data_IF_324577353921
#
_entry.id   IF_324577353921
#
_cell.length_a   1.000
_cell.length_b   1.000
_cell.length_c   1.000
_cell.angle_alpha   90.00
_cell.angle_beta   90.00
_cell.angle_gamma   90.00
#
_symmetry.space_group_name_H-M   'P 1'
#
loop_
_entity.id
_entity.type
_entity.pdbx_description
1 polymer ?
#
# COMPACT_ATOMS: atom_id res chain seq x y z
N UNK A 1 -19.20 6.54 -16.09
CA UNK A 1 -18.29 7.16 -16.80
C UNK A 1 -17.20 8.20 -16.13
N UNK A 2 -16.19 7.60 -15.37
CA UNK A 2 -15.72 8.66 -14.19
C UNK A 2 -14.68 9.32 -15.47
N UNK A 3 -14.45 10.51 -15.89
CA UNK A 3 -13.72 11.15 -17.08
C UNK A 3 -12.46 11.97 -15.72
N UNK A 4 -11.64 11.61 -16.48
CA UNK A 4 -10.24 11.87 -15.95
C UNK A 4 -10.41 13.58 -15.65
N UNK A 5 -10.69 14.10 -15.08
CA UNK A 5 -10.50 15.51 -15.13
C UNK A 5 -9.18 15.93 -14.70
N UNK A 6 -8.90 16.51 -15.72
CA UNK A 6 -7.67 17.51 -15.61
C UNK A 6 -8.10 18.78 -14.81
N UNK A 7 -7.33 18.98 -13.50
CA UNK A 7 -7.79 20.08 -13.44
C UNK A 7 -6.41 21.44 -13.58
N UNK A 8 -6.78 22.60 -14.12
CA UNK A 8 -5.83 23.41 -14.11
C UNK A 8 -5.86 24.44 -13.31
N UNK A 9 -4.67 24.34 -12.52
CA UNK A 9 -4.08 25.40 -11.60
C UNK A 9 -3.60 26.75 -12.34
N UNK A 10 -4.14 27.87 -12.14
CA UNK A 10 -3.51 29.41 -12.51
C UNK A 10 -2.65 29.95 -11.37
N UNK A 11 -1.44 29.92 -11.37
CA UNK A 11 -1.07 30.63 -10.33
C UNK A 11 -0.83 32.36 -11.19
N UNK A 12 -0.33 33.34 -10.33
CA UNK A 12 0.26 34.63 -10.69
C UNK A 12 1.66 34.24 -11.14
N UNK A 13 1.79 35.69 -12.20
CA UNK A 13 3.22 35.62 -13.12
C UNK A 13 2.44 34.66 -14.70
N UNK A 14 1.48 33.98 -14.64
CA UNK A 14 0.64 34.03 -16.29
C UNK A 14 1.73 32.44 -16.17
N UNK A 15 2.22 31.73 -15.12
CA UNK A 15 2.32 30.30 -15.56
C UNK A 15 1.11 29.73 -14.91
N UNK A 16 0.30 28.10 -15.69
CA UNK A 16 -0.82 27.56 -15.77
C UNK A 16 -0.09 25.86 -15.41
N UNK A 17 -0.82 25.57 -14.37
CA UNK A 17 -0.36 23.77 -14.31
C UNK A 17 -1.24 23.21 -14.43
N UNK A 18 -0.98 22.00 -15.23
CA UNK A 18 -2.04 20.94 -15.32
C UNK A 18 -1.77 19.71 -14.15
N UNK A 19 -2.73 19.42 -13.83
CA UNK A 19 -2.46 18.39 -12.81
C UNK A 19 -3.54 17.61 -13.56
N UNK A 20 -2.95 16.13 -13.98
CA UNK A 20 -3.36 14.78 -14.97
C UNK A 20 -3.43 13.54 -13.75
N UNK A 21 -4.92 13.73 -13.48
CA UNK A 21 -5.33 12.62 -12.54
C UNK A 21 -5.34 11.16 -13.33
N UNK A 22 -4.25 10.40 -13.43
CA UNK A 22 -4.49 9.12 -13.87
C UNK A 22 -5.08 8.00 -12.79
N UNK A 23 -5.47 8.17 -11.16
CA UNK A 23 -6.48 7.70 -10.23
C UNK A 23 -7.47 6.84 -10.99
N UNK A 24 -8.36 7.22 -11.79
CA UNK A 24 -9.08 6.15 -12.82
C UNK A 24 -8.28 4.82 -13.74
N UNK A 25 -7.41 5.19 -13.79
CA UNK A 25 -6.56 4.27 -15.16
C UNK A 25 -6.54 2.98 -13.99
N UNK A 26 -5.72 3.41 -12.60
CA UNK A 26 -4.99 2.65 -11.65
C UNK A 26 -6.45 1.91 -11.43
N UNK A 27 -7.71 2.58 -11.09
CA UNK A 27 -8.53 1.42 -10.29
C UNK A 27 -9.36 0.78 -11.52
N UNK A 28 -9.46 1.11 -12.71
CA UNK A 28 -9.87 0.15 -14.10
C UNK A 28 -8.87 -0.89 -13.82
N UNK A 29 -7.44 -1.00 -13.94
CA UNK A 29 -7.12 -1.65 -14.00
C UNK A 29 -6.65 -3.02 -12.86
N UNK A 30 -6.98 -2.04 -11.88
CA UNK A 30 -7.29 -2.69 -10.37
C UNK A 30 -8.55 -3.51 -10.32
N UNK A 31 -9.99 -3.04 -10.89
CA UNK A 31 -10.94 -3.85 -10.73
C UNK A 31 -10.94 -5.13 -12.06
N UNK A 32 -10.40 -4.87 -13.13
CA UNK A 32 -10.30 -5.87 -14.27
C UNK A 32 -9.63 -7.20 -13.30
N UNK A 33 -8.29 -6.88 -12.53
CA UNK A 33 -7.77 -7.83 -12.08
C UNK A 33 -8.52 -8.65 -10.75
N UNK A 34 -8.97 -7.85 -9.78
CA UNK A 34 -10.02 -8.13 -8.86
C UNK A 34 -10.89 -9.24 -9.98
N UNK A 35 -11.56 -8.98 -10.41
CA UNK A 35 -12.45 -10.03 -11.15
C UNK A 35 -11.96 -11.09 -11.62
N UNK A 36 -10.93 -11.12 -12.13
CA UNK A 36 -9.97 -12.59 -12.76
C UNK A 36 -9.90 -13.24 -11.07
N UNK A 37 -9.43 -12.54 -9.92
CA UNK A 37 -9.20 -13.17 -8.73
C UNK A 37 -10.41 -13.84 -8.06
N UNK A 38 -11.72 -12.82 -8.35
CA UNK A 38 -13.07 -13.54 -7.87
C UNK A 38 -13.62 -15.26 -8.51
N UNK A 39 -13.27 -15.20 -10.02
CA UNK A 39 -13.84 -16.56 -10.72
C UNK A 39 -13.16 -17.49 -9.63
N UNK A 40 -14.18 -18.31 -10.32
CA UNK A 40 -13.90 -20.07 -9.86
C UNK A 40 -12.50 -20.62 -10.15
N UNK A 41 -11.82 -20.06 -10.43
CA UNK A 41 -10.42 -20.95 -10.82
C UNK A 41 -9.33 -19.97 -11.02
N UNK A 42 -9.23 -18.86 -10.19
CA UNK A 42 -7.53 -17.47 -10.10
C UNK A 42 -6.85 -18.96 -9.77
N UNK A 43 -5.74 -17.72 -10.75
CA UNK A 43 -4.56 -18.39 -11.01
C UNK A 43 -3.80 -17.59 -9.65
N UNK A 44 -3.12 -18.44 -8.99
CA UNK A 44 -2.01 -18.22 -7.64
C UNK A 44 -0.93 -16.94 -7.77
N UNK A 45 -0.51 -16.81 -8.87
CA UNK A 45 0.80 -15.74 -9.44
C UNK A 45 -0.35 -14.49 -9.60
N UNK A 46 -1.67 -14.64 -9.22
CA UNK A 46 -2.40 -13.21 -9.78
C UNK A 46 -2.19 -12.48 -8.36
N UNK A 47 -1.79 -13.22 -7.00
CA UNK A 47 -2.38 -12.46 -5.83
C UNK A 47 -0.98 -11.23 -5.32
N UNK A 48 -0.07 -12.19 -5.76
CA UNK A 48 1.05 -11.19 -5.23
C UNK A 48 1.11 -9.78 -6.50
N UNK A 49 0.74 -10.08 -7.47
CA UNK A 49 0.27 -8.87 -8.82
C UNK A 49 -0.67 -7.98 -8.55
N UNK A 50 -1.74 -8.49 -7.83
CA UNK A 50 -2.82 -7.25 -6.66
C UNK A 50 -2.58 -6.94 -5.71
N UNK A 51 -1.95 -7.61 -5.05
CA UNK A 51 -1.63 -7.15 -3.53
C UNK A 51 -0.11 -5.65 -4.10
N UNK A 52 0.13 -5.73 -4.85
CA UNK A 52 1.38 -4.93 -5.83
C UNK A 52 0.72 -3.83 -6.05
N UNK A 53 -0.33 -4.23 -7.11
CA UNK A 53 -1.01 -3.11 -7.72
C UNK A 53 -2.14 -2.38 -6.76
N UNK A 54 -2.37 -3.14 -6.10
CA UNK A 54 -3.58 -2.33 -4.47
C UNK A 54 -2.40 -1.18 -3.76
N UNK A 55 -1.15 -1.57 -4.08
CA UNK A 55 -0.59 -0.68 -3.08
C UNK A 55 -0.23 0.25 -3.98
N UNK A 56 0.59 -0.18 -5.27
CA UNK A 56 0.78 1.34 -6.13
C UNK A 56 -0.78 2.41 -6.63
N UNK A 57 -2.00 1.60 -5.94
CA UNK A 57 -2.82 2.30 -6.75
C UNK A 57 -3.42 3.38 -5.03
N UNK A 58 -3.30 2.73 -3.92
CA UNK A 58 -3.22 3.67 -2.74
C UNK A 58 -2.19 4.43 -2.49
N UNK A 59 -0.98 4.50 -2.95
CA UNK A 59 0.19 5.02 -3.03
C UNK A 59 0.07 6.81 -3.86
N UNK A 60 -0.38 5.97 -4.83
CA UNK A 60 -0.77 7.37 -5.99
C UNK A 60 -1.98 8.00 -5.40
N UNK A 61 -3.40 6.96 -5.18
CA UNK A 61 -4.04 8.03 -4.19
C UNK A 61 -3.78 9.02 -2.97
N UNK A 62 -2.79 8.18 -2.23
CA UNK A 62 -2.18 9.49 -1.35
C UNK A 62 -1.50 10.75 -2.05
N UNK A 63 -0.76 10.75 -2.77
CA UNK A 63 0.11 11.14 -3.75
C UNK A 63 -0.51 12.53 -4.55
N UNK A 64 -1.73 12.33 -4.68
CA UNK A 64 -2.94 12.79 -5.65
C UNK A 64 -3.26 13.78 -4.51
N UNK A 65 -3.47 13.56 -3.16
CA UNK A 65 -4.42 13.99 -2.31
C UNK A 65 -3.49 15.00 -1.71
N UNK A 66 -2.13 15.29 -1.45
CA UNK A 66 -1.48 15.87 -0.81
C UNK A 66 -1.16 16.79 -2.21
N UNK A 67 -1.14 16.47 -3.84
CA UNK A 67 -0.73 17.31 -4.47
C UNK A 67 -1.78 18.39 -4.36
N UNK A 68 -3.27 17.90 -4.45
CA UNK A 68 -4.96 18.52 -4.46
C UNK A 68 -4.53 19.69 -3.17
N UNK A 69 -4.20 19.09 -2.16
CA UNK A 69 -4.29 19.70 -0.47
C UNK A 69 -2.92 21.03 -1.19
N UNK A 70 -1.50 20.42 -1.78
CA UNK A 70 -0.68 21.90 -1.79
C UNK A 70 -1.04 22.95 -3.09
N UNK A 71 -1.81 22.64 -4.27
CA UNK A 71 -2.10 23.74 -4.58
C UNK A 71 -3.72 24.53 -4.12
N UNK A 72 -4.56 23.76 -3.36
CA UNK A 72 -5.28 24.55 -2.87
C UNK A 72 -4.88 25.58 -1.97
N UNK A 73 -4.15 25.30 -1.21
CA UNK A 73 -3.29 26.12 0.53
C UNK A 73 -2.32 26.55 0.25
N UNK A 74 -1.50 26.49 -0.87
CA UNK A 74 0.04 26.95 -0.98
C UNK A 74 0.01 27.97 -2.63
N UNK A 75 0.83 29.39 -2.22
CA UNK A 75 1.19 30.02 -2.96
C UNK A 75 2.11 29.23 -4.01
N UNK A 76 1.89 29.53 -5.34
CA UNK A 76 3.62 29.21 -6.03
C UNK A 76 4.45 28.72 -5.44
N UNK A 77 5.38 30.10 -5.17
CA UNK A 77 6.68 29.88 -4.68
C UNK A 77 6.59 28.70 -3.65
N UNK A 78 5.40 28.44 -2.85
CA UNK A 78 5.84 27.55 -1.20
C UNK A 78 5.23 25.84 -2.08
N UNK A 79 4.76 25.69 -2.53
CA UNK A 79 3.87 24.70 -3.38
C UNK A 79 4.66 23.47 -3.19
N UNK A 80 5.90 23.69 -3.95
CA UNK A 80 7.11 22.82 -4.36
C UNK A 80 7.74 22.06 -2.85
N UNK A 81 8.14 22.92 -1.99
CA UNK A 81 8.73 22.75 -0.93
C UNK A 81 7.92 21.38 -0.31
N UNK A 82 6.46 22.24 -0.17
CA UNK A 82 5.91 21.00 1.01
C UNK A 82 5.70 20.31 0.08
N UNK A 83 4.91 20.26 -1.37
CA UNK A 83 4.48 19.16 -2.22
C UNK A 83 5.88 17.80 -2.25
N UNK A 84 7.32 18.24 -2.06
CA UNK A 84 8.08 17.16 -2.01
C UNK A 84 8.55 16.57 -0.45
N UNK A 85 8.21 17.34 0.58
CA UNK A 85 8.18 17.31 2.00
C UNK A 85 6.87 15.97 1.54
N UNK A 86 6.26 16.03 1.64
CA UNK A 86 5.15 15.13 1.51
C UNK A 86 5.20 13.61 0.86
N UNK A 87 5.74 14.19 -0.88
CA UNK A 87 6.07 13.06 -1.31
C UNK A 87 7.13 11.60 -0.93
N UNK A 88 7.90 12.69 0.12
CA UNK A 88 9.18 11.84 0.88
C UNK A 88 8.70 11.06 1.66
N UNK A 89 8.02 11.41 2.74
CA UNK A 89 7.46 10.50 3.71
C UNK A 89 7.24 8.97 3.04
N UNK A 90 7.35 8.12 4.08
CA UNK A 90 7.01 7.04 4.11
C UNK A 90 5.71 6.52 3.48
N UNK A 91 5.59 5.79 3.05
CA UNK A 91 4.17 5.29 2.64
C UNK A 91 3.23 5.16 4.00
N UNK A 92 3.57 4.25 5.06
CA UNK A 92 2.95 4.35 6.36
C UNK A 92 2.87 5.39 6.66
N UNK A 93 3.56 6.56 6.77
CA UNK A 93 3.53 8.00 7.53
C UNK A 93 2.16 8.80 6.72
N UNK A 94 2.68 8.80 5.07
CA UNK A 94 1.41 9.30 3.97
C UNK A 94 -0.22 9.10 4.25
N UNK A 95 -0.50 7.58 4.80
CA UNK A 95 -1.65 7.27 5.07
C UNK A 95 -1.88 7.72 6.42
N UNK A 96 -1.08 7.72 7.50
CA UNK A 96 -1.19 8.00 9.00
C UNK A 96 -1.77 9.36 8.52
N UNK A 97 -1.01 10.28 8.13
CA UNK A 97 -0.96 12.07 8.41
C UNK A 97 -2.38 12.77 7.30
N UNK A 98 -2.13 11.86 6.61
CA UNK A 98 -3.30 12.40 5.41
C UNK A 98 -4.41 13.27 6.07
N UNK A 99 -5.52 12.66 7.18
CA UNK A 99 -7.05 13.45 7.50
C UNK A 99 -6.23 14.54 7.86
N UNK A 100 -5.26 14.20 8.82
CA UNK A 100 -4.51 15.65 10.33
C UNK A 100 -4.14 16.86 8.86
N UNK A 101 -3.21 16.52 7.78
CA UNK A 101 -3.14 17.67 7.16
C UNK A 101 -4.20 17.99 6.26
N UNK A 102 -5.21 17.47 5.75
CA UNK A 102 -5.96 17.65 4.99
C UNK A 102 -7.02 18.52 5.78
N UNK A 103 -7.66 18.00 6.49
CA UNK A 103 -8.03 18.84 7.61
C UNK A 103 -7.31 19.77 8.51
N UNK A 104 -6.89 20.23 8.40
CA UNK A 104 -5.93 21.63 9.28
C UNK A 104 -6.29 21.05 10.99
N UNK A 105 -5.82 20.01 10.80
CA UNK A 105 -6.05 19.08 12.62
C UNK A 105 -6.75 18.89 13.02
N UNK A 106 -8.32 18.73 12.08
CA UNK A 106 -9.75 18.78 12.96
C UNK A 106 -9.88 17.09 12.80
N UNK A 107 -9.30 16.26 11.78
CA UNK A 107 -9.60 14.46 11.52
C UNK A 107 -8.56 13.85 11.81
N UNK A 108 -8.43 12.74 12.35
CA UNK A 108 -6.83 11.62 12.34
C UNK A 108 -7.50 10.60 11.72
N UNK A 109 -6.67 9.44 11.51
CA UNK A 109 -6.73 8.39 10.91
C UNK A 109 -7.59 7.72 12.10
N UNK A 110 -8.51 6.54 11.33
CA UNK A 110 -9.38 5.97 12.65
C UNK A 110 -8.63 4.49 12.60
N UNK A 111 -7.48 4.16 13.89
CA UNK A 111 -6.87 3.20 13.72
C UNK A 111 -6.95 1.69 14.10
N UNK A 112 -8.89 2.05 14.75
CA UNK A 112 -9.63 0.78 15.31
C UNK A 112 -10.16 0.41 14.47
N UNK A 113 -10.30 0.83 12.76
CA UNK A 113 -11.22 0.29 12.18
C UNK A 113 -10.29 -0.91 11.65
N UNK A 114 -11.31 -1.89 11.07
CA UNK A 114 -11.08 -3.02 10.31
C UNK A 114 -10.35 -2.42 8.90
N UNK A 115 -10.47 -1.31 8.34
CA UNK A 115 -10.49 -0.73 6.80
C UNK A 115 -8.83 -0.68 6.89
N UNK A 116 -8.71 0.35 8.09
CA UNK A 116 -7.08 1.03 7.91
C UNK A 116 -6.03 -0.65 8.33
N UNK A 117 -6.51 -0.93 9.54
CA UNK A 117 -6.02 -2.33 9.49
C UNK A 117 -5.55 -3.06 8.49
N UNK A 118 -6.47 -3.52 7.72
CA UNK A 118 -6.24 -3.64 6.28
C UNK A 118 -5.36 -3.23 5.18
N UNK A 119 -5.13 -1.77 5.24
CA UNK A 119 -3.82 -1.12 4.61
C UNK A 119 -3.02 -1.45 4.91
N UNK A 120 -2.86 -1.19 6.55
CA UNK A 120 -1.58 -1.30 7.21
C UNK A 120 -0.66 -2.79 6.79
N UNK A 121 -1.54 -3.68 6.44
CA UNK A 121 -1.27 -5.18 6.13
C UNK A 121 -1.16 -5.19 4.99
N UNK A 122 -1.72 -4.57 4.20
CA UNK A 122 -1.39 -4.17 2.36
C UNK A 122 -0.17 -3.76 2.41
N UNK A 123 0.16 -2.39 2.73
CA UNK A 123 1.91 -2.09 3.48
C UNK A 123 2.70 -2.47 3.84
N UNK A 124 2.31 -3.77 4.69
CA UNK A 124 3.59 -4.71 5.21
C UNK A 124 3.65 -5.70 4.16
N UNK A 125 2.11 -6.61 3.64
CA UNK A 125 2.62 -7.52 2.57
C UNK A 125 3.57 -6.98 1.31
N UNK A 126 3.08 -5.45 0.50
CA UNK A 126 4.00 -5.18 -0.19
C UNK A 126 5.20 -4.64 -0.15
N UNK A 127 6.07 -4.39 0.98
CA UNK A 127 7.16 -4.41 1.55
C UNK A 127 7.82 -5.67 1.91
N UNK A 128 7.20 -6.86 1.74
CA UNK A 128 7.62 -7.98 1.93
C UNK A 128 7.59 -8.61 0.71
N UNK A 129 6.93 -8.48 -0.14
CA UNK A 129 6.98 -8.51 -1.91
C UNK A 129 8.46 -7.89 -2.34
N UNK A 130 8.27 -6.63 -1.86
CA UNK A 130 9.90 -6.21 -2.80
C UNK A 130 10.30 -5.51 -1.60
N UNK A 131 11.11 -5.77 -0.83
CA UNK A 131 12.16 -5.75 0.39
C UNK A 131 12.62 -6.85 0.77
N UNK A 132 11.93 -8.08 0.40
CA UNK A 132 12.37 -9.46 0.70
C UNK A 132 13.69 -10.00 0.44
N UNK A 133 14.61 -9.82 1.88
CA UNK A 133 15.80 -9.88 1.81
C UNK A 133 15.72 -11.52 2.33
N UNK A 134 17.04 -12.20 1.99
CA UNK A 134 17.36 -13.63 1.67
C UNK A 134 17.55 -13.21 4.16
N UNK A 135 17.10 -14.17 4.51
CA UNK A 135 16.82 -14.27 6.00
C UNK A 135 17.46 -15.42 6.25
N UNK A 136 18.88 -14.85 7.21
CA UNK A 136 19.61 -15.73 7.56
C UNK A 136 19.16 -16.29 8.66
N UNK A 137 18.96 -17.67 9.03
CA UNK A 137 17.97 -18.01 10.61
C UNK A 137 19.33 -18.66 10.80
N UNK A 138 19.55 -18.59 12.13
CA UNK A 138 20.45 -19.30 13.00
C UNK A 138 19.67 -20.37 13.97
N UNK A 139 20.14 -21.69 14.03
CA UNK A 139 19.35 -22.74 14.45
C UNK A 139 20.48 -23.45 15.16
N UNK A 140 20.36 -23.38 16.37
CA UNK A 140 20.83 -24.52 17.51
C UNK A 140 21.01 -25.97 16.29
N UNK A 141 22.33 -26.58 16.13
CA UNK A 141 22.43 -27.95 15.67
C UNK A 141 22.44 -28.69 16.69
N UNK A 142 21.75 -29.67 17.11
CA UNK A 142 21.66 -30.62 18.02
C UNK A 142 22.94 -31.42 18.43
N UNK A 143 23.14 -31.68 19.50
CA UNK A 143 24.61 -32.64 19.54
C UNK A 143 24.28 -33.82 18.80
N UNK A 144 24.58 -33.58 17.37
CA UNK A 144 24.96 -34.72 16.82
C UNK A 144 26.43 -34.26 16.35
N UNK A 145 27.18 -35.58 16.13
CA UNK A 145 28.07 -35.82 15.16
C UNK A 145 28.55 -34.90 13.90
N UNK A 146 28.06 -33.73 13.91
CA UNK A 146 28.09 -32.03 13.09
C UNK A 146 29.75 -32.09 12.36
N UNK A 147 29.80 -32.49 11.44
CA UNK A 147 31.52 -31.54 10.88
C UNK A 147 31.51 -31.03 9.51
N UNK A 148 32.28 -29.76 9.78
CA UNK A 148 32.67 -28.97 8.49
C UNK A 148 33.48 -29.73 7.82
N UNK A 149 33.17 -29.90 6.46
CA UNK A 149 34.33 -30.16 5.84
C UNK A 149 34.29 -29.55 4.42
N UNK A 150 35.22 -28.58 4.01
CA UNK A 150 35.65 -27.81 3.17
C UNK A 150 33.85 -26.85 3.17
N UNK A 151 34.18 -26.20 4.39
CA UNK A 151 33.25 -25.03 4.47
C UNK A 151 31.23 -25.37 4.28
N UNK A 152 31.36 -26.84 4.12
CA UNK A 152 29.95 -27.72 4.26
C UNK A 152 29.73 -28.40 5.38
N UNK A 153 28.54 -27.98 5.65
CA UNK A 153 27.46 -28.84 7.23
C UNK A 153 28.01 -30.09 6.63
N UNK A 154 28.38 -31.11 7.50
CA UNK A 154 28.35 -32.48 6.78
C UNK A 154 27.35 -33.15 7.63
N UNK A 155 26.15 -33.63 7.92
CA UNK A 155 25.60 -33.97 9.05
C UNK A 155 25.61 -35.87 8.66
N UNK A 156 25.52 -36.45 9.88
CA UNK A 156 25.92 -38.04 9.62
C UNK A 156 24.22 -38.57 9.03
N UNK A 157 24.21 -39.24 8.25
CA UNK A 157 23.11 -40.14 7.66
C UNK A 157 22.14 -40.66 8.69
N UNK A 158 22.68 -40.92 9.72
CA UNK A 158 21.59 -41.96 11.04
C UNK A 158 20.89 -40.44 11.13
N UNK A 159 21.10 -39.60 10.91
CA UNK A 159 20.21 -38.44 11.41
C UNK A 159 20.01 -36.90 10.69
N UNK A 160 19.81 -37.98 9.64
CA UNK A 160 19.10 -37.15 8.63
C UNK A 160 17.90 -36.70 8.70
N UNK A 161 16.96 -36.71 9.62
CA UNK A 161 15.67 -35.99 10.00
C UNK A 161 15.24 -35.07 10.56
N UNK A 162 16.79 -33.85 10.07
CA UNK A 162 16.29 -32.34 9.91
C UNK A 162 15.70 -31.69 9.28
N UNK A 163 14.39 -32.04 9.24
CA UNK A 163 13.33 -31.69 8.40
C UNK A 163 13.64 -30.17 9.04
N UNK A 164 14.39 -29.04 8.15
CA UNK A 164 14.13 -27.77 7.76
C UNK A 164 12.37 -27.29 7.45
N UNK A 165 11.28 -27.78 7.80
CA UNK A 165 10.25 -27.15 7.60
C UNK A 165 10.38 -26.04 7.32
N UNK A 166 10.63 -25.38 6.05
CA UNK A 166 10.08 -23.78 5.78
C UNK A 166 8.98 -24.08 5.30
N UNK A 167 7.64 -23.58 6.39
CA UNK A 167 6.59 -23.45 6.74
C UNK A 167 6.59 -22.25 4.98
N UNK A 168 5.04 -22.42 4.53
CA UNK A 168 5.01 -21.45 3.65
C UNK A 168 4.99 -20.07 3.95
N UNK A 169 4.60 -19.80 5.62
CA UNK A 169 4.75 -18.69 6.33
C UNK A 169 6.03 -18.05 6.15
N UNK A 170 7.35 -18.26 6.09
CA UNK A 170 8.23 -18.32 5.41
C UNK A 170 8.59 -17.45 3.81
N UNK A 171 7.48 -17.69 2.72
CA UNK A 171 7.88 -17.26 1.80
C UNK A 171 6.52 -16.48 1.72
N UNK A 172 6.95 -15.17 1.31
CA UNK A 172 5.58 -13.83 1.33
C UNK A 172 4.65 -14.11 0.67
N UNK A 173 5.65 -14.36 -1.08
CA UNK A 173 4.88 -15.01 -1.56
C UNK A 173 3.62 -15.48 -2.12
N UNK A 174 3.84 -16.81 -1.49
CA UNK A 174 2.82 -17.76 -1.38
C UNK A 174 1.93 -17.90 -0.16
N UNK A 175 2.09 -16.90 0.51
CA UNK A 175 1.40 -16.63 1.70
C UNK A 175 0.17 -16.03 1.88
N UNK A 176 0.24 -15.14 0.16
CA UNK A 176 -0.87 -14.59 -0.42
C UNK A 176 -2.01 -15.14 -0.10
N UNK A 177 -2.92 -14.91 -0.21
CA UNK A 177 -4.43 -15.24 -0.33
C UNK A 177 -5.68 -15.13 -1.06
N UNK A 178 -6.53 -16.37 -1.66
CA UNK A 178 -7.75 -15.33 -2.59
C UNK A 178 -8.31 -14.89 -1.08
N UNK A 179 -8.39 -14.83 -0.08
CA UNK A 179 -9.24 -14.14 0.94
C UNK A 179 -8.55 -12.92 1.47
N UNK A 180 -7.29 -12.69 1.18
CA UNK A 180 -6.48 -11.62 1.26
C UNK A 180 -6.75 -10.31 0.74
N UNK A 181 -6.64 -10.98 -0.91
CA UNK A 181 -7.33 -10.06 -2.27
C UNK A 181 -8.42 -9.67 -2.05
N UNK A 182 -9.17 -10.22 -1.84
CA UNK A 182 -11.04 -9.68 -1.80
C UNK A 182 -10.80 -8.71 -0.70
N UNK A 183 -10.57 -9.19 0.54
CA UNK A 183 -10.96 -8.34 1.49
C UNK A 183 -9.83 -6.96 1.47
N UNK A 184 -8.82 -6.95 0.64
CA UNK A 184 -7.74 -5.64 0.32
C UNK A 184 -8.39 -5.18 -0.54
N UNK A 185 -9.27 -5.74 -1.46
CA UNK A 185 -9.53 -5.36 -2.43
C UNK A 185 -11.02 -4.09 -2.54
N UNK A 186 -11.60 -4.99 -1.63
CA UNK A 186 -12.94 -4.00 -1.18
C UNK A 186 -12.27 -3.40 -0.35
N UNK A 187 -11.19 -2.91 0.36
CA UNK A 187 -10.77 -1.87 0.65
C UNK A 187 -10.41 -0.72 0.40
N UNK A 188 -9.36 -0.90 -0.53
CA UNK A 188 -8.94 -0.03 -1.87
C UNK A 188 -10.10 0.50 -2.33
N UNK A 189 -11.14 -0.16 -2.84
CA UNK A 189 -12.32 0.27 -3.85
C UNK A 189 -13.36 1.43 -2.67
N UNK A 190 -13.44 0.79 -1.48
CA UNK A 190 -13.73 1.84 -0.23
C UNK A 190 -13.18 3.01 -0.09
N UNK A 191 -12.12 3.44 -0.08
CA UNK A 191 -11.11 4.55 -0.16
C UNK A 191 -11.23 4.99 -1.08
N UNK A 192 -10.90 4.65 -2.45
CA UNK A 192 -11.93 5.48 -3.61
C UNK A 192 -13.20 5.91 -3.34
N UNK A 193 -14.40 5.40 -3.07
CA UNK A 193 -15.63 6.05 -3.26
C UNK A 193 -15.43 7.06 -1.77
N UNK A 194 -15.02 6.93 -0.53
CA UNK A 194 -15.16 7.37 0.78
C UNK A 194 -14.24 8.45 1.00
N UNK A 195 -13.01 8.59 0.23
CA UNK A 195 -11.80 9.30 0.58
C UNK A 195 -11.68 10.00 -0.66
N UNK A 196 -11.12 9.45 -2.24
CA UNK A 196 -10.52 10.07 -2.93
C UNK A 196 -11.52 10.53 -4.22
N UNK A 197 -12.22 9.60 -4.00
CA UNK A 197 -13.28 10.46 -5.31
C UNK A 197 -14.27 11.56 -4.52
N UNK A 198 -14.61 11.88 -3.61
CA UNK A 198 -15.36 13.11 -2.76
C UNK A 198 -13.86 14.09 -3.04
N UNK A 199 -12.98 14.14 -2.31
CA UNK A 199 -11.94 15.06 -2.21
C UNK A 199 -11.08 15.75 -3.65
N UNK A 200 -11.51 14.28 -4.45
CA UNK A 200 -10.80 14.84 -5.74
C UNK A 200 -12.00 15.83 -6.56
N UNK A 201 -13.37 15.76 -6.30
CA UNK A 201 -14.56 16.58 -6.54
C UNK A 201 -14.57 18.26 -5.58
N UNK A 202 -13.32 18.16 -5.17
CA UNK A 202 -13.70 19.62 -4.29
C UNK A 202 -14.66 19.25 -2.79
N UNK A 203 -14.72 18.23 -2.46
CA UNK A 203 -15.58 18.12 -1.33
C UNK A 203 -14.33 18.31 -0.31
N UNK A 204 -15.03 18.48 1.01
CA UNK A 204 -14.17 18.32 2.38
C UNK A 204 -14.67 16.91 2.74
N UNK A 205 -13.29 17.18 3.38
CA UNK A 205 -13.33 14.74 4.22
C UNK A 205 -14.78 15.13 5.06
N UNK A 206 -15.16 13.93 5.16
CA UNK A 206 -16.22 13.51 6.27
C UNK A 206 -15.84 12.30 7.21
N UNK A 207 -16.16 12.32 8.52
CA UNK A 207 -15.81 11.05 9.28
C UNK A 207 -16.41 9.47 8.67
N UNK A 208 -15.77 8.83 8.57
CA UNK A 208 -15.80 7.71 7.60
C UNK A 208 -15.28 6.41 8.41
N UNK A 209 -15.14 5.03 7.73
CA UNK A 209 -14.52 4.14 7.73
C UNK A 209 -12.90 4.38 8.24
N UNK A 210 -12.88 5.19 7.91
CA UNK A 210 -10.87 5.77 7.51
C UNK A 210 -10.88 6.39 8.59
N UNK A 211 -11.54 7.09 8.70
CA UNK A 211 -11.52 8.73 9.56
C UNK A 211 -12.26 9.35 10.96
N UNK A 212 -11.35 9.78 11.87
CA UNK A 212 -12.63 10.09 13.04
C UNK A 212 -11.96 11.61 12.86
N UNK A 213 -12.58 12.12 14.25
CA UNK A 213 -12.51 13.14 14.70
C UNK A 213 -11.69 13.22 15.63
N UNK A 214 -10.86 14.17 15.62
CA UNK A 214 -9.88 14.42 16.61
C UNK A 214 -10.12 15.02 17.76
N UNK A 215 -10.45 14.12 19.06
CA UNK A 215 -11.13 14.24 20.38
C UNK A 215 -10.42 15.43 20.96
#
# INVERSE_FOLDING_TARGET
IIKSVAKICVYGNGKSYFLWNNALAYYKKLNHLFEDIKSDTPKDYLYPCFITLCSATLEYSLNLIYVLYCFRHFEYEDYKSYLETYRNMCFKNKLFMFPYIISEGKLIINEDSQEIKSLYELITKRNGLLHNSEKLRTFDVPDINASIINDKLVIPSENSQIHILLSAEDNIIDSITKDDCIRIGNVIFSFYKQILHPYVNDDELNICDFIKSKN
#
